data_IF_711349057136
#
_entry.id   IF_711349057136
#
_cell.length_a   1.000
_cell.length_b   1.000
_cell.length_c   1.000
_cell.angle_alpha   90.00
_cell.angle_beta   90.00
_cell.angle_gamma   90.00
#
_symmetry.space_group_name_H-M   'P 1'
#
loop_
_entity.id
_entity.type
_entity.pdbx_description
1 polymer ?
#
# COMPACT_ATOMS: atom_id res chain seq x y z
N UNK A 1 -34.31 -9.11 9.91
CA UNK A 1 -34.12 -7.98 9.22
C UNK A 1 -32.99 -7.33 9.08
N UNK A 2 -32.82 -6.78 8.26
CA UNK A 2 -31.72 -6.11 7.76
C UNK A 2 -31.82 -4.55 8.00
N UNK A 3 -31.31 -4.04 9.03
CA UNK A 3 -31.21 -2.29 9.38
C UNK A 3 -30.77 -1.65 7.81
N UNK A 4 -32.04 -0.92 7.39
CA UNK A 4 -31.02 0.32 6.57
C UNK A 4 -30.88 1.27 7.13
N UNK A 5 -29.21 1.99 6.95
CA UNK A 5 -29.29 3.11 7.67
C UNK A 5 -29.49 4.17 6.31
N UNK A 6 -30.60 5.37 6.51
CA UNK A 6 -30.22 6.58 6.01
C UNK A 6 -28.47 7.35 6.16
N UNK A 7 -27.95 8.06 5.55
CA UNK A 7 -26.91 8.62 5.46
C UNK A 7 -26.92 10.03 4.39
N UNK A 8 -26.46 11.36 4.50
CA UNK A 8 -26.17 12.24 3.75
C UNK A 8 -25.72 12.46 3.25
N UNK A 9 -25.58 12.75 1.55
CA UNK A 9 -25.04 12.10 1.11
C UNK A 9 -22.87 13.08 1.10
N UNK A 10 -23.67 14.61 1.44
CA UNK A 10 -22.59 15.58 1.69
C UNK A 10 -21.93 15.27 2.80
N UNK A 11 -21.87 14.48 3.53
CA UNK A 11 -21.33 13.35 4.50
C UNK A 11 -20.79 12.52 4.55
N UNK A 12 -21.12 12.01 3.72
CA UNK A 12 -20.72 10.05 3.56
C UNK A 12 -19.41 11.08 2.06
N UNK A 13 -19.65 11.59 1.13
CA UNK A 13 -18.84 12.07 0.02
C UNK A 13 -18.10 12.97 0.96
N UNK A 14 -17.81 13.71 2.00
CA UNK A 14 -16.72 14.34 2.65
C UNK A 14 -16.03 13.18 3.14
N UNK A 15 -16.82 12.41 3.76
CA UNK A 15 -16.20 11.13 4.56
C UNK A 15 -15.15 10.09 3.80
N UNK A 16 -15.62 10.00 2.76
CA UNK A 16 -15.14 9.01 1.80
C UNK A 16 -13.87 9.76 1.33
N UNK A 17 -14.25 10.57 0.47
CA UNK A 17 -13.13 11.56 0.04
C UNK A 17 -11.95 11.16 1.21
N UNK A 18 -11.99 11.97 2.32
CA UNK A 18 -11.17 11.86 3.22
C UNK A 18 -9.84 11.05 3.58
N UNK A 19 -11.30 9.64 3.66
CA UNK A 19 -10.63 8.30 3.96
C UNK A 19 -9.32 7.92 2.53
N UNK A 20 -10.00 8.16 1.66
CA UNK A 20 -9.45 7.85 0.41
C UNK A 20 -7.85 9.01 0.17
N UNK A 21 -8.00 10.12 0.64
CA UNK A 21 -7.21 11.01 0.39
C UNK A 21 -5.77 11.19 1.32
N UNK A 22 -6.53 10.43 2.69
CA UNK A 22 -5.52 10.14 3.73
C UNK A 22 -4.89 8.73 3.38
N UNK A 23 -5.05 7.82 2.65
CA UNK A 23 -4.83 6.76 2.47
C UNK A 23 -4.31 6.48 1.56
N UNK A 24 -4.43 7.27 0.17
CA UNK A 24 -3.22 7.51 -0.86
C UNK A 24 -1.39 8.64 -0.27
N UNK A 25 -2.19 9.45 0.45
CA UNK A 25 -1.11 10.10 0.78
C UNK A 25 0.29 9.54 1.77
N UNK A 26 -0.39 8.87 2.77
CA UNK A 26 0.44 8.05 3.84
C UNK A 26 0.48 6.21 3.38
N UNK A 27 -0.38 5.86 2.58
CA UNK A 27 -0.13 4.42 2.16
C UNK A 27 0.36 4.02 1.17
N UNK A 28 0.49 4.82 -0.08
CA UNK A 28 0.68 4.75 -1.12
C UNK A 28 1.47 5.48 -1.94
N UNK A 29 1.23 7.27 -1.98
CA UNK A 29 2.25 8.33 -3.06
C UNK A 29 3.41 8.31 -2.66
N UNK A 30 3.41 8.95 -1.28
CA UNK A 30 4.50 9.54 -1.01
C UNK A 30 5.84 8.27 -0.24
N UNK A 31 7.09 8.53 -0.63
CA UNK A 31 7.79 8.19 0.25
C UNK A 31 8.42 8.66 1.57
N UNK A 32 8.52 7.78 2.60
CA UNK A 32 9.12 8.04 3.88
C UNK A 32 10.16 8.66 3.94
N UNK A 33 10.24 9.99 4.65
CA UNK A 33 11.65 10.67 4.63
C UNK A 33 13.09 9.66 4.99
N UNK A 34 12.85 8.87 6.19
CA UNK A 34 13.73 8.36 6.45
C UNK A 34 14.32 7.02 5.87
N UNK A 35 13.74 6.65 4.43
CA UNK A 35 14.66 5.48 3.60
C UNK A 35 14.32 5.72 1.95
N UNK A 36 13.31 7.17 2.07
CA UNK A 36 12.72 7.82 0.54
C UNK A 36 11.37 6.49 -0.14
N UNK A 37 11.26 5.42 0.40
CA UNK A 37 10.36 4.16 -0.03
C UNK A 37 9.52 4.51 0.25
N UNK A 38 8.13 4.52 -0.94
CA UNK A 38 6.81 4.21 -1.10
C UNK A 38 6.67 2.57 -0.31
N UNK A 39 5.70 2.46 0.03
CA UNK A 39 5.20 1.40 0.97
C UNK A 39 5.66 0.01 -0.25
N UNK A 40 4.81 0.01 -1.76
CA UNK A 40 5.25 -0.91 -1.94
C UNK A 40 6.78 -1.38 -2.18
N UNK A 41 7.44 -0.08 -2.51
CA UNK A 41 9.04 -0.60 -2.85
C UNK A 41 9.41 -1.78 -1.82
N UNK A 42 9.19 -0.73 -0.37
CA UNK A 42 9.40 -1.82 1.03
C UNK A 42 9.02 -3.16 0.79
N UNK A 43 8.09 -3.22 0.86
CA UNK A 43 7.47 -4.63 0.72
C UNK A 43 8.49 -5.64 -0.59
N UNK A 44 8.57 -5.25 -1.71
CA UNK A 44 9.03 -5.72 -2.45
C UNK A 44 10.56 -6.37 -2.10
N UNK A 45 11.28 -5.22 -1.70
CA UNK A 45 12.81 -5.53 -1.13
C UNK A 45 12.61 -6.42 0.05
N UNK A 46 11.77 -6.26 1.28
CA UNK A 46 12.02 -7.26 2.22
C UNK A 46 11.06 -8.42 1.61
N UNK A 47 10.32 -8.60 0.87
CA UNK A 47 10.01 -9.98 -0.08
C UNK A 47 10.79 -10.66 -0.94
N UNK A 48 11.99 -10.26 -1.09
CA UNK A 48 13.15 -10.31 -2.14
C UNK A 48 14.25 -11.09 -0.64
N UNK A 49 14.31 -10.42 0.35
CA UNK A 49 15.37 -10.29 1.44
C UNK A 49 15.01 -11.61 1.97
N UNK A 50 13.61 -11.76 2.42
CA UNK A 50 13.11 -13.58 2.89
C UNK A 50 13.05 -14.38 2.01
N UNK A 51 13.28 -14.02 0.87
CA UNK A 51 13.32 -14.92 -0.01
C UNK A 51 15.11 -15.51 -0.42
N UNK A 52 16.12 -14.86 0.24
CA UNK A 52 17.44 -14.97 0.01
C UNK A 52 18.00 -14.62 -1.58
N UNK A 53 17.23 -13.41 -1.95
CA UNK A 53 17.33 -13.06 -3.65
C UNK A 53 17.99 -11.89 -3.28
N UNK A 54 19.63 -12.58 -2.89
CA UNK A 54 20.41 -10.97 -2.44
C UNK A 54 21.13 -10.85 -4.12
N UNK A 55 22.33 -9.92 -4.15
CA UNK A 55 23.34 -9.92 -5.52
C UNK A 55 24.00 -10.99 -5.23
N UNK A 56 24.68 -11.45 -4.23
CA UNK A 56 25.88 -12.69 -4.50
C UNK A 56 25.06 -14.20 -5.20
N UNK A 57 23.45 -14.25 -4.92
CA UNK A 57 23.16 -15.32 -5.44
C UNK A 57 22.25 -15.51 -7.17
N UNK A 58 22.35 -16.87 -7.69
CA UNK A 58 21.20 -16.82 -8.92
C UNK A 58 20.09 -16.05 -8.81
N UNK A 59 19.34 -15.46 -10.06
CA UNK A 59 18.55 -14.76 -9.98
C UNK A 59 17.27 -15.95 -9.92
N UNK A 60 16.25 -15.67 -9.58
CA UNK A 60 14.85 -16.18 -9.56
C UNK A 60 13.99 -15.31 -10.70
N UNK A 61 12.95 -15.77 -10.82
CA UNK A 61 12.27 -15.28 -11.90
C UNK A 61 11.00 -14.32 -11.16
N UNK A 62 10.91 -12.88 -11.67
CA UNK A 62 10.42 -12.26 -11.23
C UNK A 62 9.21 -12.79 -10.74
N UNK A 63 7.80 -13.72 -11.53
CA UNK A 63 6.79 -13.45 -11.01
C UNK A 63 6.78 -14.92 -9.62
N UNK A 64 7.98 -15.24 -9.32
CA UNK A 64 8.05 -15.61 -7.70
C UNK A 64 8.00 -14.66 -6.79
N UNK A 65 8.47 -12.85 -7.02
CA UNK A 65 8.48 -12.04 -6.25
C UNK A 65 7.32 -11.10 -6.02
N UNK A 66 6.59 -11.16 -7.36
CA UNK A 66 5.06 -10.35 -7.36
C UNK A 66 4.08 -11.31 -7.50
#
# INVERSE_FOLDING_TARGET
MTQIRTVWLEEEMKKSYLDYAMSVIVGRALPDARDGLKPVHRRILYAMHELGCTHDKPYKKSARIV
#
